data_IF_317936643976
#
_entry.id   IF_317936643976
#
_cell.length_a   1.000
_cell.length_b   1.000
_cell.length_c   1.000
_cell.angle_alpha   90.00
_cell.angle_beta   90.00
_cell.angle_gamma   90.00
#
_symmetry.space_group_name_H-M   'P 1'
#
loop_
_entity.id
_entity.type
_entity.pdbx_description
1 polymer ?
#
# COMPACT_ATOMS: atom_id res chain seq x y z
N UNK A 1 34.63 12.02 -15.26
CA UNK A 1 35.30 13.40 -14.77
C UNK A 1 35.20 12.84 -13.26
N UNK A 2 36.14 12.83 -12.39
CA UNK A 2 35.97 12.34 -10.83
C UNK A 2 34.59 12.26 -10.05
N UNK A 3 33.72 11.68 -9.74
CA UNK A 3 32.52 12.00 -8.49
C UNK A 3 32.86 13.29 -8.10
N UNK A 4 32.16 14.07 -7.49
CA UNK A 4 31.94 15.24 -7.14
C UNK A 4 31.14 14.43 -5.50
N UNK A 5 32.37 13.93 -4.36
CA UNK A 5 31.36 13.23 -3.28
C UNK A 5 30.49 14.39 -2.28
N UNK A 6 31.08 15.58 -2.75
CA UNK A 6 30.29 16.98 -1.67
C UNK A 6 29.27 17.25 -2.98
N UNK A 7 28.63 16.70 -3.61
CA UNK A 7 27.61 17.41 -4.74
C UNK A 7 26.69 17.57 -3.72
N UNK A 8 25.91 17.16 -2.73
CA UNK A 8 24.37 17.20 -2.07
C UNK A 8 25.33 18.46 -0.96
N UNK A 9 26.02 19.38 -1.26
CA UNK A 9 26.49 20.43 -0.83
C UNK A 9 26.29 21.66 -1.48
N UNK A 10 25.99 20.98 -2.94
CA UNK A 10 26.35 21.92 -3.94
C UNK A 10 24.88 22.00 -4.76
N UNK A 11 24.06 21.12 -4.62
CA UNK A 11 23.05 20.49 -4.50
C UNK A 11 22.12 20.18 -3.82
N UNK A 12 20.88 21.29 -3.15
CA UNK A 12 20.15 21.03 -2.62
C UNK A 12 19.33 19.86 -2.76
N UNK A 13 18.13 19.15 -1.82
CA UNK A 13 16.96 18.58 -2.98
C UNK A 13 16.00 18.89 -2.91
N UNK A 14 15.44 18.41 -3.88
CA UNK A 14 14.84 19.09 -4.94
C UNK A 14 13.52 17.98 -4.78
N UNK A 15 12.07 17.85 -4.76
CA UNK A 15 11.12 17.17 -4.84
C UNK A 15 10.95 17.10 -6.46
N UNK A 16 9.91 16.69 -7.01
CA UNK A 16 9.89 16.61 -8.30
C UNK A 16 8.16 18.18 -8.21
N UNK A 17 8.04 18.97 -9.18
CA UNK A 17 6.86 19.92 -9.02
C UNK A 17 5.36 18.88 -8.50
N UNK A 18 4.98 20.19 -7.19
CA UNK A 18 3.39 19.25 -6.99
C UNK A 18 2.81 20.21 -7.34
N UNK A 19 1.49 19.93 -8.04
CA UNK A 19 0.13 20.91 -8.34
C UNK A 19 -0.10 22.00 -6.96
N UNK A 20 -0.95 23.17 -7.51
CA UNK A 20 -1.51 23.96 -6.72
C UNK A 20 -2.60 22.96 -5.94
N UNK A 21 -2.69 23.22 -4.56
CA UNK A 21 -3.95 22.96 -3.98
C UNK A 21 -5.12 23.21 -4.49
N UNK A 22 -5.48 24.20 -5.03
CA UNK A 22 -6.66 24.64 -5.91
C UNK A 22 -6.82 24.09 -6.65
N UNK A 23 -6.04 23.82 -7.64
CA UNK A 23 -5.82 22.97 -8.82
C UNK A 23 -5.67 21.41 -8.93
N UNK A 24 -5.17 21.02 -8.04
CA UNK A 24 -4.97 19.55 -7.19
C UNK A 24 -6.55 19.07 -7.05
N UNK A 25 -7.25 20.03 -6.63
CA UNK A 25 -8.84 19.39 -5.56
C UNK A 25 -9.49 19.36 -7.12
N UNK A 26 -9.24 19.85 -7.80
CA UNK A 26 -10.39 19.63 -9.13
C UNK A 26 -9.96 18.26 -10.21
N UNK A 27 -9.11 18.02 -9.56
CA UNK A 27 -8.50 16.72 -10.68
C UNK A 27 -8.61 15.35 -9.71
N UNK A 28 -8.43 14.43 -10.39
CA UNK A 28 -9.06 13.12 -9.98
C UNK A 28 -7.23 12.20 -9.73
N UNK A 29 -5.97 12.80 -10.86
CA UNK A 29 -5.21 11.83 -11.54
C UNK A 29 -3.86 12.71 -10.24
N UNK A 30 -3.12 12.20 -10.48
CA UNK A 30 -1.41 12.11 -9.39
C UNK A 30 -1.23 13.61 -9.45
N UNK A 31 -0.69 14.22 -7.98
CA UNK A 31 -0.60 15.72 -7.66
C UNK A 31 0.54 15.79 -7.95
N UNK A 32 2.01 15.17 -7.91
CA UNK A 32 3.06 14.85 -8.31
C UNK A 32 3.49 14.93 -9.71
N UNK A 33 4.23 15.43 -10.46
CA UNK A 33 4.71 15.32 -11.26
C UNK A 33 6.08 14.42 -11.21
N UNK A 34 6.53 13.87 -12.58
CA UNK A 34 7.90 13.27 -12.70
C UNK A 34 9.25 14.15 -12.88
N UNK A 35 10.34 13.44 -12.52
CA UNK A 35 11.95 14.38 -12.70
C UNK A 35 12.21 13.95 -14.69
N UNK A 36 12.83 15.07 -14.86
CA UNK A 36 12.98 14.81 -16.06
C UNK A 36 14.26 14.11 -16.00
N UNK A 37 15.21 14.21 -16.97
CA UNK A 37 16.70 13.21 -17.23
C UNK A 37 17.58 13.91 -16.37
N UNK A 38 17.61 15.10 -16.50
CA UNK A 38 18.51 16.04 -15.84
C UNK A 38 17.97 15.83 -14.47
N UNK A 39 17.08 16.72 -13.86
CA UNK A 39 16.62 16.22 -12.44
C UNK A 39 16.59 14.99 -12.04
N UNK A 40 16.44 14.10 -12.23
CA UNK A 40 16.91 12.59 -12.00
C UNK A 40 17.95 12.48 -11.87
N UNK A 41 19.37 13.03 -12.18
CA UNK A 41 20.63 12.54 -12.16
C UNK A 41 20.92 13.31 -11.23
N UNK A 42 20.72 15.07 -11.22
CA UNK A 42 21.16 15.99 -10.28
C UNK A 42 20.83 15.40 -8.53
N UNK A 43 19.70 14.87 -8.64
CA UNK A 43 19.60 14.54 -7.33
C UNK A 43 19.92 12.92 -6.45
N UNK A 44 20.03 11.88 -7.32
CA UNK A 44 20.92 10.69 -7.66
C UNK A 44 22.25 11.40 -7.39
N UNK A 45 23.19 12.02 -7.88
CA UNK A 45 24.38 12.16 -7.77
C UNK A 45 24.61 12.50 -6.10
N UNK A 46 23.52 12.98 -5.44
CA UNK A 46 23.56 13.55 -4.09
C UNK A 46 23.73 12.18 -3.23
N UNK A 47 23.70 11.06 -3.59
CA UNK A 47 23.81 10.34 -3.08
C UNK A 47 25.57 9.91 -2.77
N UNK A 48 25.52 9.43 -1.36
CA UNK A 48 27.18 9.32 -0.80
C UNK A 48 27.66 8.02 -1.34
N UNK A 49 26.90 6.98 -1.70
CA UNK A 49 27.37 5.85 -1.68
C UNK A 49 27.91 4.71 -0.49
N UNK A 50 26.78 5.10 0.78
CA UNK A 50 27.83 5.13 1.83
C UNK A 50 28.11 2.89 1.52
N UNK A 51 29.17 2.62 2.51
CA UNK A 51 29.36 1.54 2.66
C UNK A 51 28.31 0.38 3.42
N UNK A 52 27.71 1.02 4.15
CA UNK A 52 26.45 0.52 5.00
C UNK A 52 24.90 1.70 4.72
N UNK A 53 24.62 0.98 3.63
CA UNK A 53 23.21 1.70 3.06
C UNK A 53 22.21 1.93 3.93
N UNK A 54 22.04 2.58 5.05
CA UNK A 54 20.63 2.36 5.84
C UNK A 54 19.57 2.26 5.12
N UNK A 55 19.17 3.57 3.59
CA UNK A 55 18.23 3.42 2.85
C UNK A 55 17.96 2.03 2.49
N UNK A 56 18.41 0.82 2.56
CA UNK A 56 18.44 -0.10 1.46
C UNK A 56 17.66 -1.20 2.66
N UNK A 57 18.50 -1.09 4.19
CA UNK A 57 18.31 -1.65 5.28
C UNK A 57 17.09 -1.95 6.23
N UNK A 58 16.56 -0.06 5.31
CA UNK A 58 15.20 0.59 5.92
C UNK A 58 14.16 -0.50 5.04
N UNK A 59 14.69 -0.43 3.42
CA UNK A 59 13.98 -0.93 2.44
C UNK A 59 13.12 -2.63 3.07
N UNK A 60 12.21 -2.66 3.41
CA UNK A 60 11.33 -4.01 3.41
C UNK A 60 11.63 -5.16 2.07
N UNK A 61 11.87 -4.94 0.69
CA UNK A 61 12.69 -5.12 -0.04
C UNK A 61 14.14 -5.60 -0.41
N UNK A 62 14.84 -4.49 0.91
CA UNK A 62 16.20 -4.22 0.42
C UNK A 62 16.88 -3.86 -0.73
N UNK A 63 15.84 -2.90 -1.41
CA UNK A 63 16.33 -2.82 -2.77
C UNK A 63 17.82 -1.48 -3.22
N UNK A 64 18.27 -2.19 -4.11
CA UNK A 64 19.80 -2.25 -4.54
C UNK A 64 19.70 -0.22 -4.84
N UNK A 65 19.74 0.34 -3.51
CA UNK A 65 18.81 1.84 -3.70
C UNK A 65 20.07 2.40 -4.46
N UNK A 66 21.59 2.28 -3.51
CA UNK A 66 23.12 3.16 -4.16
C UNK A 66 23.06 2.85 -4.96
N UNK A 67 23.39 1.48 -5.64
CA UNK A 67 23.52 1.01 -6.96
C UNK A 67 22.66 1.70 -8.40
N UNK A 68 21.45 1.32 -8.24
CA UNK A 68 20.81 2.20 -9.26
C UNK A 68 20.33 4.15 -9.12
N UNK A 69 20.25 4.64 -7.95
CA UNK A 69 20.86 5.88 -7.99
C UNK A 69 22.10 6.50 -9.00
N UNK A 70 23.53 5.74 -8.58
CA UNK A 70 24.35 5.64 -9.36
C UNK A 70 24.04 5.24 -11.30
N UNK A 71 23.58 4.56 -11.25
CA UNK A 71 23.38 4.31 -12.50
C UNK A 71 22.60 5.53 -13.20
N UNK A 72 21.74 6.21 -12.62
CA UNK A 72 20.63 7.31 -12.92
C UNK A 72 21.64 8.52 -13.08
N UNK A 73 22.42 9.20 -12.18
CA UNK A 73 23.88 9.56 -12.18
C UNK A 73 24.19 9.65 -13.69
N UNK A 74 24.59 8.28 -14.04
CA UNK A 74 25.21 7.91 -15.13
C UNK A 74 24.77 8.17 -16.37
N UNK A 75 23.78 8.37 -16.65
CA UNK A 75 22.68 7.93 -17.66
C UNK A 75 22.60 6.78 -17.84
N UNK A 76 23.11 5.64 -17.40
CA UNK A 76 22.56 4.05 -17.53
C UNK A 76 21.10 3.57 -17.00
N UNK A 77 20.03 4.17 -17.94
CA UNK A 77 18.86 4.19 -17.01
C UNK A 77 17.99 2.88 -17.40
N UNK A 78 18.56 1.74 -18.49
CA UNK A 78 18.03 0.57 -18.97
C UNK A 78 18.61 -0.28 -17.29
N UNK A 79 20.10 -0.14 -17.39
CA UNK A 79 20.56 -1.14 -16.47
C UNK A 79 20.22 -0.58 -14.41
N UNK A 80 19.44 0.85 -14.63
CA UNK A 80 18.88 1.35 -13.63
C UNK A 80 17.70 0.42 -13.12
N UNK A 81 16.93 0.58 -14.13
CA UNK A 81 15.66 -0.13 -14.15
C UNK A 81 15.82 -1.93 -13.92
N UNK A 82 16.75 -2.68 -14.69
CA UNK A 82 16.89 -4.13 -14.48
C UNK A 82 17.36 -4.39 -13.11
N UNK A 83 18.43 -3.50 -11.98
CA UNK A 83 18.71 -3.67 -11.05
C UNK A 83 17.29 -3.59 -9.74
N UNK A 84 16.66 -2.55 -10.01
CA UNK A 84 15.15 -2.06 -9.70
C UNK A 84 14.26 -3.28 -9.20
N UNK A 85 13.95 -4.03 -10.60
CA UNK A 85 13.39 -5.12 -10.55
C UNK A 85 14.06 -6.16 -10.16
N UNK A 86 15.35 -6.21 -9.49
CA UNK A 86 15.66 -7.50 -8.82
C UNK A 86 15.39 -7.91 -7.71
N UNK A 87 14.57 -7.08 -6.35
CA UNK A 87 14.40 -7.15 -5.34
C UNK A 87 12.72 -6.50 -5.47
N UNK A 88 12.38 -5.63 -6.18
CA UNK A 88 10.99 -5.01 -6.20
C UNK A 88 10.64 -5.55 -7.11
N UNK A 89 8.93 -6.11 -7.64
CA UNK A 89 7.88 -6.18 -8.29
C UNK A 89 7.41 -5.41 -9.08
N UNK A 90 6.89 -4.48 -7.77
CA UNK A 90 6.44 -2.71 -8.18
C UNK A 90 7.01 -1.74 -7.89
N UNK A 91 8.12 -1.60 -8.59
CA UNK A 91 8.96 -0.22 -7.95
C UNK A 91 8.29 1.00 -8.40
N UNK A 92 7.37 1.25 -9.48
CA UNK A 92 6.79 2.65 -10.15
C UNK A 92 5.50 3.13 -8.80
N UNK A 93 5.33 1.87 -8.38
CA UNK A 93 4.06 2.32 -7.36
C UNK A 93 4.62 2.30 -5.92
N UNK A 94 6.15 1.62 -5.68
CA UNK A 94 6.54 1.84 -4.37
C UNK A 94 7.28 3.52 -4.40
N UNK A 95 8.08 3.72 -5.96
CA UNK A 95 8.32 5.13 -5.69
C UNK A 95 7.05 6.08 -5.16
N UNK A 96 5.79 6.09 -5.63
CA UNK A 96 4.68 6.61 -5.83
C UNK A 96 4.14 6.46 -3.79
N UNK A 97 3.74 5.10 -3.50
CA UNK A 97 3.04 5.15 -2.59
C UNK A 97 3.87 4.77 -1.03
N UNK A 98 5.19 4.29 -1.09
CA UNK A 98 5.79 4.22 0.36
C UNK A 98 5.72 5.36 0.79
N UNK A 99 5.59 5.10 2.35
CA UNK A 99 6.12 6.32 3.03
C UNK A 99 7.55 6.52 3.38
N UNK A 100 8.04 6.99 2.44
CA UNK A 100 9.33 7.50 2.56
C UNK A 100 9.85 7.98 3.45
N UNK A 101 9.37 8.89 4.14
CA UNK A 101 9.98 9.51 5.19
C UNK A 101 10.40 8.84 6.28
N UNK A 102 9.41 7.78 6.33
CA UNK A 102 9.89 6.17 7.88
C UNK A 102 10.40 5.14 7.03
N UNK A 103 10.99 5.43 6.13
CA UNK A 103 11.78 4.21 5.33
C UNK A 103 13.36 4.78 4.99
N UNK A 104 13.13 4.42 3.65
CA UNK A 104 14.27 4.62 2.74
C UNK A 104 15.03 6.42 2.82
N UNK A 105 14.24 6.92 2.85
CA UNK A 105 14.20 8.70 2.93
C UNK A 105 14.82 8.65 4.43
N UNK A 106 13.69 7.98 5.02
CA UNK A 106 13.95 8.48 6.87
C UNK A 106 15.14 7.71 7.31
N UNK A 107 15.83 7.18 6.39
CA UNK A 107 17.15 6.78 6.82
C UNK A 107 18.00 6.44 6.06
N UNK A 108 17.76 7.87 5.16
CA UNK A 108 19.24 8.37 4.26
C UNK A 108 19.98 9.32 5.21
N UNK A 109 21.26 8.64 5.66
CA UNK A 109 22.28 9.51 5.76
C UNK A 109 22.21 11.37 5.65
N UNK A 110 21.78 11.36 4.63
CA UNK A 110 22.08 12.53 4.57
C UNK A 110 20.46 13.62 4.94
N UNK A 111 19.71 12.49 5.12
CA UNK A 111 17.98 13.25 6.00
C UNK A 111 18.16 14.46 7.52
N UNK A 112 19.63 13.96 8.23
CA UNK A 112 20.02 14.45 9.36
C UNK A 112 20.81 15.93 8.54
N UNK A 113 20.15 16.84 8.47
CA UNK A 113 20.90 18.54 8.75
C UNK A 113 21.12 18.64 6.70
N UNK A 114 20.93 17.70 5.52
CA UNK A 114 21.16 18.08 4.68
C UNK A 114 19.71 17.70 3.74
N UNK A 115 19.05 17.32 4.23
CA UNK A 115 17.32 16.49 3.64
C UNK A 115 17.97 15.44 2.48
N UNK A 116 17.57 14.52 2.40
CA UNK A 116 17.67 12.88 2.15
C UNK A 116 17.84 13.29 0.46
N UNK A 117 17.80 11.87 -0.20
CA UNK A 117 18.30 11.75 -1.21
C UNK A 117 16.46 11.64 -1.65
N UNK A 118 16.22 11.73 -2.63
CA UNK A 118 14.81 11.79 -3.31
C UNK A 118 14.33 10.69 -3.76
N UNK A 119 14.65 9.14 -2.81
CA UNK A 119 14.73 8.17 -3.82
C UNK A 119 12.84 7.72 -3.96
N UNK A 120 12.21 7.68 -3.38
CA UNK A 120 10.92 7.43 -3.90
C UNK A 120 10.37 7.57 -5.40
N UNK A 121 10.97 9.10 -5.85
CA UNK A 121 10.75 9.82 -6.57
C UNK A 121 11.69 9.61 -8.09
N UNK A 122 13.07 9.32 -7.83
CA UNK A 122 13.75 8.72 -9.06
C UNK A 122 13.33 7.51 -9.27
N UNK A 123 13.23 6.11 -8.38
CA UNK A 123 12.93 5.34 -8.51
C UNK A 123 11.90 5.05 -9.39
N UNK A 124 10.29 6.01 -9.09
CA UNK A 124 9.67 6.38 -9.94
C UNK A 124 9.82 6.66 -11.37
N UNK A 125 10.88 7.66 -11.34
CA UNK A 125 11.37 8.10 -12.96
C UNK A 125 12.04 7.10 -13.81
N UNK A 126 12.93 6.38 -13.05
CA UNK A 126 13.56 5.02 -13.46
C UNK A 126 12.96 3.75 -14.50
N UNK A 127 11.29 3.84 -13.36
CA UNK A 127 10.58 2.57 -13.88
C UNK A 127 9.65 3.38 -14.85
N UNK A 128 8.82 4.60 -14.52
CA UNK A 128 8.59 4.96 -15.76
C UNK A 128 9.17 5.32 -17.16
N UNK A 129 10.47 5.93 -17.00
CA UNK A 129 10.95 6.00 -18.26
C UNK A 129 11.23 4.90 -18.74
N UNK A 130 11.92 4.12 -18.21
CA UNK A 130 12.11 2.53 -18.64
C UNK A 130 11.06 2.00 -19.75
N UNK A 131 9.72 1.92 -18.95
CA UNK A 131 8.80 1.28 -19.55
C UNK A 131 8.03 2.24 -20.88
N UNK A 132 8.29 2.81 -20.60
CA UNK A 132 7.72 4.38 -21.69
C UNK A 132 8.80 4.31 -22.75
N UNK A 133 10.00 4.30 -22.79
CA UNK A 133 11.09 4.15 -23.69
C UNK A 133 10.78 1.98 -24.41
N UNK A 134 10.19 1.33 -23.80
CA UNK A 134 9.72 0.02 -24.35
C UNK A 134 10.62 -0.82 -23.37
N UNK A 135 11.19 -0.54 -22.64
CA UNK A 135 12.65 -1.77 -21.87
C UNK A 135 11.08 -2.59 -21.08
N UNK A 136 11.58 -3.75 -21.49
CA UNK A 136 11.04 -5.03 -20.74
C UNK A 136 11.90 -5.79 -19.93
N UNK A 137 11.42 -6.43 -18.73
CA UNK A 137 12.20 -7.74 -18.15
C UNK A 137 12.69 -8.95 -19.13
N UNK A 138 14.20 -9.32 -19.31
CA UNK A 138 14.77 -10.24 -19.80
C UNK A 138 14.60 -11.70 -19.59
N UNK A 139 13.19 -12.49 -20.01
CA UNK A 139 13.12 -13.54 -20.02
C UNK A 139 13.52 -14.55 -20.73
N UNK A 140 14.65 -14.17 -21.66
CA UNK A 140 15.30 -15.08 -22.88
C UNK A 140 15.58 -16.28 -22.52
N UNK A 141 16.03 -16.22 -20.94
CA UNK A 141 17.20 -16.98 -19.97
C UNK A 141 15.94 -18.73 -19.15
N UNK A 142 15.22 -18.13 -19.12
CA UNK A 142 14.41 -18.50 -18.64
C UNK A 142 13.79 -19.99 -19.17
N UNK A 143 14.29 -21.22 -17.87
CA UNK A 143 13.63 -22.41 -18.81
C UNK A 143 12.32 -22.93 -17.94
N UNK A 144 11.36 -23.73 -18.59
CA UNK A 144 10.31 -24.08 -18.43
C UNK A 144 10.54 -25.21 -17.03
N UNK A 145 9.97 -25.06 -16.36
CA UNK A 145 10.11 -26.31 -15.15
C UNK A 145 8.52 -27.82 -15.60
N UNK A 146 7.95 -26.93 -16.00
CA UNK A 146 6.76 -27.75 -16.30
C UNK A 146 5.75 -27.71 -14.88
N UNK A 147 6.20 -26.88 -14.36
CA UNK A 147 5.61 -26.90 -12.68
C UNK A 147 4.38 -25.27 -12.93
N UNK A 148 3.29 -25.73 -12.12
CA UNK A 148 2.24 -24.87 -12.04
C UNK A 148 2.22 -24.66 -10.68
N UNK A 149 1.44 -22.93 -10.45
CA UNK A 149 1.04 -22.33 -9.08
C UNK A 149 -0.20 -21.98 -9.55
N UNK A 150 -1.10 -22.06 -8.73
CA UNK A 150 -2.54 -21.11 -8.56
C UNK A 150 -1.77 -19.94 -7.71
N UNK A 151 -2.20 -18.49 -7.75
CA UNK A 151 -2.15 -17.19 -6.84
C UNK A 151 -3.41 -16.83 -6.73
N UNK A 152 -3.79 -16.88 -5.48
CA UNK A 152 -5.35 -16.78 -5.19
C UNK A 152 -4.87 -15.06 -4.63
N UNK A 153 -5.70 -14.01 -5.45
CA UNK A 153 -5.34 -12.53 -5.18
C UNK A 153 -4.18 -11.73 -6.04
N UNK A 154 -4.84 -10.98 -6.65
CA UNK A 154 -4.15 -10.59 -7.52
C UNK A 154 -3.53 -8.89 -7.24
N UNK A 155 -3.63 -9.06 -5.58
CA UNK A 155 -2.56 -7.63 -5.07
C UNK A 155 -1.31 -7.85 -5.05
N UNK A 156 -0.94 -7.23 -4.31
CA UNK A 156 0.75 -6.36 -4.22
C UNK A 156 1.40 -8.15 -3.55
N UNK A 157 1.27 -8.64 -2.73
CA UNK A 157 1.46 -10.06 -2.79
C UNK A 157 1.32 -11.42 -3.64
N UNK A 158 0.41 -11.41 -4.14
CA UNK A 158 0.07 -12.01 -5.51
C UNK A 158 1.37 -12.17 -6.41
N UNK A 159 0.80 -10.43 -6.76
CA UNK A 159 1.80 -9.79 -8.16
C UNK A 159 3.27 -10.17 -7.82
N UNK A 160 3.61 -10.38 -6.22
CA UNK A 160 5.33 -10.66 -6.14
C UNK A 160 5.55 -11.94 -6.19
N UNK A 161 4.62 -12.84 -5.70
CA UNK A 161 4.63 -13.95 -6.01
C UNK A 161 4.80 -14.66 -7.08
N UNK A 162 4.00 -14.20 -7.92
CA UNK A 162 3.68 -14.60 -9.40
C UNK A 162 4.91 -13.77 -10.46
N UNK A 163 5.62 -12.82 -10.20
CA UNK A 163 6.77 -12.26 -10.67
C UNK A 163 8.47 -13.37 -10.37
N UNK A 164 8.55 -13.46 -9.43
CA UNK A 164 9.10 -14.91 -8.79
C UNK A 164 9.46 -16.14 -9.60
N UNK A 165 7.93 -17.02 -9.15
CA UNK A 165 7.42 -18.05 -10.34
C UNK A 165 8.02 -17.58 -11.33
N UNK A 166 7.35 -16.87 -12.28
CA UNK A 166 7.79 -16.94 -13.42
C UNK A 166 8.85 -17.00 -14.00
N UNK A 167 9.93 -15.99 -13.67
CA UNK A 167 11.57 -15.51 -13.87
C UNK A 167 11.99 -17.30 -13.47
N UNK A 168 11.66 -18.00 -12.34
CA UNK A 168 12.20 -19.42 -12.37
C UNK A 168 11.71 -20.38 -12.65
N UNK A 169 10.77 -19.95 -14.08
CA UNK A 169 10.50 -20.87 -15.06
C UNK A 169 9.40 -21.94 -14.68
N UNK A 170 8.10 -21.58 -13.26
CA UNK A 170 7.18 -21.87 -13.04
C UNK A 170 5.81 -21.28 -13.48
N UNK A 171 4.80 -21.94 -14.27
CA UNK A 171 3.66 -21.02 -14.40
C UNK A 171 3.01 -20.28 -13.31
N UNK A 172 2.43 -19.00 -13.18
CA UNK A 172 2.08 -18.64 -12.42
C UNK A 172 0.40 -18.26 -13.03
N UNK A 173 -0.92 -18.71 -12.17
CA UNK A 173 -2.10 -18.63 -12.92
C UNK A 173 -2.82 -17.90 -11.87
N UNK A 174 -2.53 -16.55 -12.13
CA UNK A 174 -3.42 -15.56 -10.80
C UNK A 174 -4.86 -15.10 -11.05
N UNK A 175 -5.50 -15.60 -10.09
CA UNK A 175 -7.07 -15.71 -9.66
C UNK A 175 -7.24 -14.15 -8.91
N UNK A 176 -8.42 -13.31 -9.42
CA UNK A 176 -9.04 -12.48 -8.65
C UNK A 176 -10.53 -12.25 -9.05
N UNK A 177 -11.25 -12.17 -7.88
CA UNK A 177 -12.75 -11.87 -7.71
C UNK A 177 -13.05 -10.46 -8.57
N UNK A 178 -12.12 -9.04 -8.48
CA UNK A 178 -12.23 -8.49 -9.04
C UNK A 178 -11.92 -8.17 -10.99
N UNK A 179 -12.65 -7.13 -11.58
CA UNK A 179 -12.49 -7.06 -13.23
C UNK A 179 -10.48 -6.83 -13.65
N UNK A 180 -9.59 -6.31 -12.66
CA UNK A 180 -8.77 -5.60 -12.89
C UNK A 180 -7.48 -6.64 -11.77
N UNK A 181 -6.47 -6.25 -11.85
CA UNK A 181 -5.05 -6.32 -11.08
C UNK A 181 -5.37 -5.24 -10.03
N UNK A 182 -4.33 -5.42 -9.02
CA UNK A 182 -3.84 -4.54 -8.11
C UNK A 182 -4.50 -5.04 -6.78
N UNK A 183 -5.52 -5.28 -5.95
CA UNK A 183 -6.34 -5.45 -5.31
C UNK A 183 -6.34 -3.83 -4.82
N UNK A 184 -6.08 -3.55 -3.58
CA UNK A 184 -6.12 -2.62 -2.42
C UNK A 184 -5.29 -0.93 -3.62
N UNK A 185 -4.28 -1.51 -4.57
CA UNK A 185 -4.15 -0.46 -5.62
C UNK A 185 -4.55 -0.18 -6.11
N UNK A 186 -5.31 -0.47 -6.89
CA UNK A 186 -6.51 -0.47 -7.81
C UNK A 186 -7.70 0.23 -6.99
N UNK A 187 -8.48 -0.77 -6.45
CA UNK A 187 -9.31 -0.16 -5.91
C UNK A 187 -9.91 0.44 -4.74
N UNK A 188 -8.29 0.28 -3.67
CA UNK A 188 -8.85 1.36 -2.18
C UNK A 188 -7.80 2.66 -2.49
N UNK A 189 -6.75 2.37 -2.82
CA UNK A 189 -5.75 3.51 -2.80
C UNK A 189 -6.67 4.69 -4.06
N UNK A 190 -6.58 6.17 -3.55
CA UNK A 190 -7.01 7.22 -4.39
C UNK A 190 -6.30 7.44 -5.83
N UNK A 191 -6.51 8.00 -6.89
CA UNK A 191 -6.14 8.03 -8.47
C UNK A 191 -5.19 9.11 -8.22
N UNK A 192 -5.26 10.23 -7.35
CA UNK A 192 -4.33 11.65 -6.97
C UNK A 192 -3.03 10.84 -6.09
N UNK A 193 -3.53 9.67 -6.02
CA UNK A 193 -1.58 9.36 -5.24
C UNK A 193 -1.32 7.90 -6.18
N UNK A 194 -2.06 7.43 -6.81
CA UNK A 194 -1.85 6.17 -7.79
C UNK A 194 -3.00 6.24 -9.08
N UNK A 195 -2.54 6.92 -10.39
CA UNK A 195 -3.33 6.52 -11.26
C UNK A 195 -3.31 4.92 -11.77
N UNK A 196 -4.57 4.85 -12.11
CA UNK A 196 -4.68 2.93 -12.54
C UNK A 196 -4.06 2.61 -13.91
N UNK A 197 -3.76 3.84 -14.62
CA UNK A 197 -2.85 3.15 -15.75
C UNK A 197 -1.47 2.40 -15.66
N UNK A 198 -0.86 3.13 -14.53
CA UNK A 198 0.22 2.47 -13.92
C UNK A 198 -0.18 0.75 -13.42
N UNK A 199 -1.09 0.57 -12.43
CA UNK A 199 -1.12 -0.41 -12.49
C UNK A 199 -1.47 -1.74 -13.73
N UNK A 200 -2.29 -1.15 -14.61
CA UNK A 200 -2.52 -1.52 -15.05
C UNK A 200 -1.54 -1.83 -16.45
N UNK A 201 -0.13 -1.13 -16.40
CA UNK A 201 0.95 -1.13 -17.33
C UNK A 201 1.98 -2.17 -16.46
N UNK A 202 1.68 -2.48 -15.46
CA UNK A 202 2.25 -3.31 -14.24
C UNK A 202 1.71 -4.66 -15.33
N UNK A 203 0.41 -5.00 -14.91
CA UNK A 203 -0.03 -6.00 -15.32
C UNK A 203 0.43 -6.48 -16.85
N UNK A 204 0.29 -5.60 -17.68
CA UNK A 204 0.99 -5.87 -19.49
C UNK A 204 2.34 -6.17 -19.26
N UNK A 205 3.26 -5.55 -18.21
CA UNK A 205 4.25 -6.12 -18.21
C UNK A 205 4.53 -7.54 -17.49
N UNK A 206 3.82 -7.97 -16.15
CA UNK A 206 3.42 -9.39 -16.38
C UNK A 206 2.91 -10.30 -16.93
N UNK A 207 2.04 -10.20 -18.25
CA UNK A 207 1.34 -11.18 -19.11
C UNK A 207 2.65 -10.72 -19.90
N UNK A 208 3.29 -10.08 -20.41
CA UNK A 208 4.81 -10.44 -21.08
C UNK A 208 6.09 -11.43 -20.70
N UNK A 209 5.53 -11.16 -19.28
CA UNK A 209 6.88 -12.72 -19.13
C UNK A 209 5.95 -13.59 -18.67
N UNK A 210 4.69 -13.38 -18.67
CA UNK A 210 3.60 -15.07 -19.07
C UNK A 210 3.47 -14.96 -17.91
N UNK A 211 3.04 -14.27 -17.07
CA UNK A 211 1.64 -14.56 -16.01
C UNK A 211 0.08 -14.57 -16.61
N UNK A 212 -0.21 -15.82 -16.42
CA UNK A 212 -1.79 -15.38 -17.00
C UNK A 212 -2.57 -14.87 -15.51
N UNK A 213 -3.56 -13.93 -15.52
CA UNK A 213 -4.64 -14.00 -15.08
C UNK A 213 -6.14 -14.02 -16.03
N UNK A 214 -6.60 -14.50 -14.39
CA UNK A 214 -8.37 -15.01 -14.39
C UNK A 214 -8.93 -13.99 -13.46
N UNK A 215 -9.38 -13.26 -13.68
CA UNK A 215 -10.14 -11.93 -13.22
C UNK A 215 -11.47 -12.41 -13.10
N UNK A 216 -12.41 -11.72 -12.53
CA UNK A 216 -14.03 -12.23 -12.01
C UNK A 216 -14.14 -13.34 -11.78
N UNK A 217 -12.61 -13.99 -10.92
CA UNK A 217 -13.22 -15.28 -10.49
C UNK A 217 -13.28 -15.48 -8.99
N UNK A 218 -13.90 -15.46 -7.79
CA UNK A 218 -13.72 -15.96 -6.96
C UNK A 218 -13.27 -17.36 -6.45
N UNK A 219 -12.39 -17.30 -6.29
CA UNK A 219 -12.22 -18.74 -5.34
C UNK A 219 -13.12 -19.60 -4.25
N UNK A 220 -13.61 -20.71 -4.15
CA UNK A 220 -14.68 -20.56 -3.28
C UNK A 220 -16.39 -20.72 -3.57
N UNK A 221 -16.14 -19.48 -4.69
CA UNK A 221 -17.57 -19.33 -5.24
C UNK A 221 -17.46 -20.18 -6.74
N UNK A 222 -16.72 -19.35 -7.49
CA UNK A 222 -17.34 -20.04 -8.93
C UNK A 222 -16.32 -21.18 -9.21
N UNK A 223 -15.24 -21.07 -8.71
CA UNK A 223 -14.09 -22.33 -8.81
C UNK A 223 -14.18 -22.70 -7.50
N UNK A 224 -14.10 -23.86 -7.03
CA UNK A 224 -14.23 -24.85 -5.97
C UNK A 224 -12.14 -24.65 -5.52
N UNK A 225 -12.19 -24.27 -4.61
CA UNK A 225 -10.75 -24.28 -3.93
C UNK A 225 -10.19 -25.90 -3.98
N UNK A 226 -10.56 -27.04 -3.56
CA UNK A 226 -10.31 -28.28 -3.75
C UNK A 226 -10.04 -28.57 -5.35
N UNK A 227 -10.88 -27.93 -7.03
CA UNK A 227 -10.33 -27.91 -8.32
C UNK A 227 -8.69 -27.52 -7.91
N UNK A 228 -8.42 -26.21 -7.45
CA UNK A 228 -7.23 -25.83 -7.83
C UNK A 228 -6.13 -26.75 -6.91
N UNK A 229 -6.06 -27.63 -5.72
CA UNK A 229 -5.32 -28.17 -5.20
C UNK A 229 -4.93 -29.63 -6.24
N UNK A 230 -6.14 -29.95 -6.96
CA UNK A 230 -5.74 -30.94 -7.77
C UNK A 230 -5.22 -30.34 -8.89
N UNK A 231 -5.57 -29.64 -9.61
CA UNK A 231 -4.37 -28.92 -11.14
C UNK A 231 -3.19 -28.34 -11.22
N UNK A 232 -2.91 -27.86 -9.92
CA UNK A 232 -1.96 -26.81 -9.56
C UNK A 232 -0.90 -27.51 -8.58
N UNK A 233 0.71 -27.78 -9.12
CA UNK A 233 1.47 -28.35 -8.30
C UNK A 233 1.80 -27.55 -6.28
N UNK A 234 1.37 -26.23 -6.38
CA UNK A 234 1.27 -25.27 -5.05
C UNK A 234 0.08 -24.32 -4.95
N UNK A 235 -0.41 -23.94 -4.27
CA UNK A 235 -1.08 -22.61 -4.07
C UNK A 235 -0.58 -21.53 -3.06
N UNK A 236 -0.95 -20.15 -3.84
CA UNK A 236 -0.20 -19.32 -3.12
C UNK A 236 -1.41 -18.27 -2.87
N UNK A 237 -2.00 -18.44 -1.43
CA UNK A 237 -3.11 -17.19 -0.79
C UNK A 237 -2.43 -16.08 -0.47
N UNK A 238 -2.95 -14.97 -1.46
CA UNK A 238 -2.61 -13.66 -1.28
C UNK A 238 -3.65 -12.68 -1.19
N UNK A 239 -4.60 -12.89 -0.27
CA UNK A 239 -6.28 -12.39 -0.34
C UNK A 239 -6.18 -11.47 0.42
N UNK A 240 -5.71 -10.80 0.63
CA UNK A 240 -5.84 -9.31 1.86
C UNK A 240 -6.14 -9.20 3.30
N UNK A 241 -6.90 -7.63 3.42
CA UNK A 241 -7.73 -7.72 4.89
C UNK A 241 -8.91 -6.80 4.10
N UNK A 242 -9.98 -7.41 4.60
CA UNK A 242 -10.63 -6.24 4.09
C UNK A 242 -12.29 -6.16 5.32
N UNK A 243 -12.01 -7.01 6.90
CA UNK A 243 -13.07 -6.60 7.65
C UNK A 243 -12.07 -4.77 8.44
N UNK A 244 -13.45 -4.48 8.31
CA UNK A 244 -12.76 -2.98 9.10
C UNK A 244 -13.07 -3.50 10.81
N UNK A 245 -12.33 -2.44 11.60
CA UNK A 245 -12.67 -2.44 12.72
C UNK A 245 -13.94 -0.60 13.14
N UNK A 246 -14.82 -1.90 13.73
CA UNK A 246 -15.46 -1.10 14.41
C UNK A 246 -15.30 0.46 15.54
N UNK A 247 -15.67 1.47 15.63
CA UNK A 247 -15.33 2.08 16.96
C UNK A 247 -15.63 1.70 18.18
N UNK A 248 -17.08 0.79 18.26
CA UNK A 248 -17.65 0.69 19.17
C UNK A 248 -18.14 1.36 20.77
N UNK A 249 -18.89 2.29 19.91
CA UNK A 249 -19.84 3.33 20.13
C UNK A 249 -21.20 3.21 19.46
N UNK A 250 -22.30 4.22 20.75
CA UNK A 250 -23.43 4.09 20.04
C UNK A 250 -23.42 5.00 18.89
N UNK A 251 -24.50 4.76 17.84
CA UNK A 251 -24.86 5.03 16.60
C UNK A 251 -24.23 4.89 15.60
N UNK A 252 -23.12 4.14 15.31
CA UNK A 252 -22.19 3.67 13.92
C UNK A 252 -23.15 3.27 12.79
N UNK A 253 -24.30 2.67 13.52
CA UNK A 253 -25.50 2.10 12.69
C UNK A 253 -26.48 3.22 12.10
N UNK A 254 -26.41 4.51 12.08
CA UNK A 254 -26.76 5.56 12.06
C UNK A 254 -26.16 5.89 9.71
N UNK A 255 -27.93 6.10 9.27
CA UNK A 255 -27.28 6.87 7.90
C UNK A 255 -26.53 8.04 8.08
N UNK A 256 -25.74 7.78 7.28
CA UNK A 256 -24.64 9.03 7.07
C UNK A 256 -23.05 8.50 7.63
N UNK A 257 -23.27 7.61 8.35
CA UNK A 257 -21.94 6.55 9.01
C UNK A 257 -21.23 5.66 7.98
N UNK A 258 -20.00 6.15 7.37
CA UNK A 258 -19.32 4.97 6.02
C UNK A 258 -18.28 4.29 6.81
N UNK A 259 -17.92 2.93 6.14
CA UNK A 259 -16.83 2.61 6.64
C UNK A 259 -15.62 3.16 5.29
N UNK A 260 -14.17 3.38 5.92
CA UNK A 260 -13.48 4.14 5.15
C UNK A 260 -12.78 3.24 3.75
N UNK A 261 -13.02 1.83 3.84
CA UNK A 261 -12.49 1.20 2.82
C UNK A 261 -13.58 0.94 1.58
N UNK A 262 -14.86 0.22 2.16
CA UNK A 262 -15.93 0.90 1.29
C UNK A 262 -16.15 1.93 0.48
N UNK A 263 -16.56 2.44 1.50
CA UNK A 263 -16.24 4.54 0.73
C UNK A 263 -15.08 4.40 -0.13
N UNK A 264 -13.91 4.63 -0.15
CA UNK A 264 -12.79 4.13 -1.26
C UNK A 264 -12.82 3.70 -2.33
N UNK A 265 -13.29 2.11 -2.45
CA UNK A 265 -13.51 0.72 -3.18
C UNK A 265 -14.40 1.95 -4.44
N UNK A 266 -15.73 1.99 -3.43
CA UNK A 266 -17.02 2.69 -4.36
C UNK A 266 -16.75 4.09 -4.84
N UNK A 267 -15.95 4.88 -4.43
CA UNK A 267 -15.56 5.76 -4.96
C UNK A 267 -14.49 5.38 -6.32
N UNK A 268 -13.03 4.90 -5.78
CA UNK A 268 -12.26 4.03 -7.21
C UNK A 268 -13.47 3.49 -8.31
N UNK A 269 -14.15 2.56 -7.97
CA UNK A 269 -14.95 2.21 -8.81
C UNK A 269 -16.05 3.01 -9.44
N UNK A 270 -16.54 3.77 -9.29
CA UNK A 270 -17.13 4.81 -10.04
C UNK A 270 -16.25 5.79 -10.70
N UNK A 271 -14.78 5.81 -11.06
CA UNK A 271 -14.08 6.86 -10.88
C UNK A 271 -13.42 5.91 -12.83
N UNK A 272 -13.45 4.69 -12.51
CA UNK A 272 -13.06 3.62 -13.23
C UNK A 272 -14.63 2.94 -14.13
N UNK A 273 -15.41 3.84 -14.15
CA UNK A 273 -16.50 3.49 -14.97
C UNK A 273 -17.36 2.04 -14.61
N UNK A 274 -16.93 1.53 -13.57
CA UNK A 274 -17.49 -0.14 -12.80
C UNK A 274 -18.73 0.11 -12.35
N UNK A 275 -19.62 -0.97 -12.11
CA UNK A 275 -20.60 -0.59 -11.58
C UNK A 275 -20.02 -0.79 -9.63
N UNK A 276 -20.89 0.07 -9.14
CA UNK A 276 -20.82 1.07 -8.26
C UNK A 276 -21.86 1.07 -7.17
N UNK A 277 -22.80 0.42 -6.69
CA UNK A 277 -24.10 0.30 -6.10
C UNK A 277 -24.04 1.33 -4.86
N UNK A 278 -22.43 1.16 -4.37
CA UNK A 278 -22.47 1.34 -2.74
C UNK A 278 -21.83 3.08 -2.94
N UNK A 279 -21.77 3.59 -3.68
CA UNK A 279 -21.16 4.82 -4.08
C UNK A 279 -21.75 6.08 -3.47
N UNK A 280 -21.09 6.61 -2.93
CA UNK A 280 -21.46 7.63 -1.90
C UNK A 280 -20.56 9.01 -2.26
N UNK A 281 -21.52 10.16 -2.42
CA UNK A 281 -21.70 11.56 -2.62
C UNK A 281 -21.47 12.34 -1.28
N UNK A 282 -20.60 12.91 -1.45
CA UNK A 282 -20.19 13.63 0.06
C UNK A 282 -20.53 15.19 -0.67
N UNK A 283 -21.06 15.69 -1.63
CA UNK A 283 -21.02 17.09 -2.43
C UNK A 283 -22.26 17.80 -1.49
N UNK A 284 -21.53 19.37 -1.06
CA UNK A 284 -22.24 19.89 -0.15
C UNK A 284 -22.28 19.61 1.24
N UNK A 285 -21.83 18.22 2.07
CA UNK A 285 -22.01 17.61 3.71
C UNK A 285 -20.84 18.01 4.41
N UNK A 286 -21.08 18.35 5.69
CA UNK A 286 -20.15 18.51 6.36
C UNK A 286 -19.42 16.78 7.13
N UNK A 287 -18.16 16.70 6.54
CA UNK A 287 -17.78 15.44 6.64
C UNK A 287 -16.48 15.41 7.82
N UNK A 288 -16.58 14.27 8.99
CA UNK A 288 -16.18 14.05 9.73
C UNK A 288 -15.24 12.61 9.28
N UNK A 289 -13.64 12.99 9.11
CA UNK A 289 -12.84 11.45 9.09
C UNK A 289 -12.44 11.07 10.70
N UNK A 290 -12.77 10.05 11.12
CA UNK A 290 -12.49 9.54 12.35
C UNK A 290 -11.01 8.44 12.09
N UNK A 291 -9.97 9.07 12.89
CA UNK A 291 -8.45 8.00 12.28
C UNK A 291 -7.65 9.16 12.23
N UNK A 292 -6.91 8.24 12.31
CA UNK A 292 -4.76 8.78 12.17
C UNK A 292 -3.88 8.22 11.16
N UNK A 293 -4.54 7.49 10.33
CA UNK A 293 -3.78 6.55 9.19
C UNK A 293 -3.59 7.55 7.84
N UNK A 294 -3.02 6.51 6.80
CA UNK A 294 -3.05 7.19 5.46
C UNK A 294 -4.40 6.64 5.29
N UNK A 295 -5.33 5.84 5.39
CA UNK A 295 -6.45 5.33 5.39
C UNK A 295 -7.71 6.73 5.27
N UNK A 296 -7.29 7.46 6.24
CA UNK A 296 -8.02 8.78 6.81
C UNK A 296 -7.44 9.51 5.98
N UNK A 297 -6.37 9.74 5.56
CA UNK A 297 -6.18 10.82 4.86
C UNK A 297 -6.54 10.39 3.31
N UNK A 298 -6.50 9.58 2.50
CA UNK A 298 -7.19 9.10 1.58
C UNK A 298 -8.87 9.58 2.13
N UNK A 299 -9.41 9.16 2.48
CA UNK A 299 -10.78 9.78 2.63
C UNK A 299 -11.15 10.48 2.95
N UNK A 300 -10.00 11.67 3.89
CA UNK A 300 -10.74 13.27 3.82
C UNK A 300 -10.25 13.67 2.64
N UNK A 301 -9.64 13.42 1.79
CA UNK A 301 -8.91 14.15 0.46
C UNK A 301 -9.80 13.76 -0.91
N UNK A 302 -10.42 12.09 -0.43
CA UNK A 302 -11.58 11.67 -1.35
C UNK A 302 -12.61 12.73 -1.47
N UNK A 303 -13.46 12.92 0.24
CA UNK A 303 -14.40 13.93 0.54
C UNK A 303 -13.92 15.53 0.08
N UNK A 304 -12.98 15.78 -0.48
CA UNK A 304 -12.73 17.55 -0.66
C UNK A 304 -12.88 17.04 -2.16
N UNK A 305 -12.63 16.23 -2.89
CA UNK A 305 -12.24 16.26 -4.42
C UNK A 305 -14.00 15.55 -4.90
N UNK A 306 -14.82 15.37 -3.86
CA UNK A 306 -16.44 15.03 -3.72
C UNK A 306 -17.38 16.57 -3.97
N UNK A 307 -16.45 17.50 -3.27
CA UNK A 307 -17.17 19.26 -3.43
C UNK A 307 -17.93 19.19 -1.80
N UNK A 308 -17.32 18.16 -0.84
CA UNK A 308 -17.49 18.56 0.46
C UNK A 308 -17.61 19.95 0.82
N UNK A 309 -18.17 20.41 1.35
CA UNK A 309 -18.86 21.38 2.52
C UNK A 309 -17.52 22.45 3.40
N UNK A 310 -17.16 20.99 4.19
CA UNK A 310 -15.90 20.97 4.97
C UNK A 310 -15.98 19.28 5.50
N UNK A 311 -14.29 19.52 5.94
CA UNK A 311 -13.69 17.49 5.85
C UNK A 311 -12.80 18.31 6.84
N UNK A 312 -13.36 17.55 7.95
CA UNK A 312 -12.51 17.59 9.21
C UNK A 312 -11.94 16.17 9.77
N UNK A 313 -10.75 15.94 10.35
CA UNK A 313 -9.92 14.86 10.70
C UNK A 313 -10.12 15.08 12.25
N UNK A 314 -10.87 13.97 12.51
CA UNK A 314 -10.51 13.54 14.68
C UNK A 314 -10.14 12.22 14.48
N UNK A 315 -8.82 13.22 15.54
CA UNK A 315 -7.70 11.73 16.11
C UNK A 315 -7.28 12.06 17.71
N UNK A 316 -7.60 10.85 17.83
CA UNK A 316 -7.06 10.58 19.54
C UNK A 316 -6.15 10.83 20.17
N UNK A 317 -5.19 11.47 19.41
CA UNK A 317 -4.08 12.14 19.69
C UNK A 317 -3.69 12.88 18.99
N UNK A 318 -1.78 13.72 19.71
CA UNK A 318 -1.23 14.82 18.53
C UNK A 318 -0.82 14.56 17.57
N UNK A 319 -0.54 15.80 16.78
CA UNK A 319 -0.19 15.44 15.44
C UNK A 319 1.27 15.15 15.81
N UNK A 320 2.89 14.53 16.46
CA UNK A 320 3.63 14.04 16.66
C UNK A 320 3.06 12.52 16.50
N UNK A 321 2.14 11.90 17.34
CA UNK A 321 1.81 10.72 17.32
C UNK A 321 0.70 9.67 16.27
N UNK A 322 0.47 10.70 14.66
CA UNK A 322 -0.32 10.18 13.73
C UNK A 322 0.49 9.54 12.98
N UNK A 323 0.17 8.19 12.57
CA UNK A 323 0.17 7.36 12.12
C UNK A 323 0.56 7.02 10.40
N UNK A 324 -0.09 8.15 10.05
CA UNK A 324 -0.16 9.01 8.91
C UNK A 324 1.43 9.33 8.13
N UNK A 325 1.46 8.96 6.63
CA UNK A 325 2.57 9.88 6.40
C UNK A 325 2.53 11.02 6.82
N UNK A 326 3.46 11.70 7.27
CA UNK A 326 3.66 13.34 7.29
C UNK A 326 3.50 14.28 5.56
N UNK A 327 4.03 13.42 5.11
CA UNK A 327 3.60 13.92 3.33
C UNK A 327 2.22 13.56 2.68
N UNK A 328 1.62 12.89 3.29
CA UNK A 328 -0.10 12.99 3.32
C UNK A 328 -1.27 13.69 4.00
N UNK A 329 -0.11 13.98 5.42
CA UNK A 329 -0.80 14.86 6.34
C UNK A 329 -0.85 16.30 5.77
N UNK A 330 0.29 16.40 5.31
CA UNK A 330 0.28 17.61 4.81
C UNK A 330 -0.17 18.38 3.60
N UNK A 331 -0.30 17.24 2.53
CA UNK A 331 -1.35 17.46 1.63
C UNK A 331 -2.82 17.35 1.94
N UNK A 332 -3.50 16.67 2.98
CA UNK A 332 -4.49 16.94 2.95
C UNK A 332 -4.64 18.05 3.91
N UNK A 333 -3.82 18.88 4.52
CA UNK A 333 -3.86 20.31 5.57
C UNK A 333 -3.94 20.95 4.23
N UNK A 334 -3.06 20.99 2.99
CA UNK A 334 -2.86 22.24 1.85
C UNK A 334 -4.14 22.32 1.06
N UNK A 335 -5.20 21.05 1.20
CA UNK A 335 -6.11 20.82 0.43
C UNK A 335 -7.35 21.16 1.58
N UNK A 336 -7.39 21.47 2.25
CA UNK A 336 -8.19 22.33 3.19
C UNK A 336 -9.00 21.40 4.37
N UNK A 337 -8.39 20.34 4.80
CA UNK A 337 -8.99 19.27 5.66
C UNK A 337 -8.56 20.24 6.77
N UNK A 338 -9.42 20.30 7.80
CA UNK A 338 -9.30 20.91 9.31
C UNK A 338 -8.91 19.78 10.31
N UNK A 339 -7.65 19.54 10.55
CA UNK A 339 -7.68 18.18 11.93
C UNK A 339 -7.51 18.71 13.53
N UNK A 340 -8.70 17.80 13.88
CA UNK A 340 -8.97 18.36 15.30
C UNK A 340 -8.02 17.07 16.46
N UNK A 341 -7.44 17.41 16.50
CA UNK A 341 -6.33 16.93 17.41
C UNK A 341 -6.69 16.23 18.85
N UNK A 342 -6.40 15.57 18.99
CA UNK A 342 -6.82 14.75 20.66
C UNK A 342 -8.34 15.13 20.71
N UNK A 343 -8.97 14.14 19.68
CA UNK A 343 -10.47 14.24 19.79
C UNK A 343 -10.67 12.58 19.84
N UNK A 344 -11.16 12.29 20.74
CA UNK A 344 -11.79 10.72 20.67
C UNK A 344 -13.40 10.49 20.72
N UNK A 345 -13.85 10.06 19.49
CA UNK A 345 -15.23 9.93 19.32
C UNK A 345 -16.01 8.80 20.42
N UNK A 346 -16.73 9.25 21.01
CA UNK A 346 -17.59 8.68 21.81
C UNK A 346 -18.98 8.22 21.32
N UNK A 347 -19.92 8.77 20.92
CA UNK A 347 -21.18 8.75 19.93
C UNK A 347 -21.69 9.58 18.62
N UNK A 348 -21.48 8.93 18.09
CA UNK A 348 -22.79 9.34 16.68
C UNK A 348 -23.96 9.82 17.18
N UNK A 349 -24.25 11.11 17.16
CA UNK A 349 -25.88 11.67 17.48
C UNK A 349 -26.92 12.22 15.75
N UNK A 350 -27.92 12.33 16.32
CA UNK A 350 -28.94 12.57 15.80
C UNK A 350 -29.94 11.44 15.31
N UNK A 351 -31.17 11.69 14.90
CA UNK A 351 -32.56 10.83 14.84
C UNK A 351 -32.33 9.91 13.89
N UNK A 352 -31.88 8.67 13.50
CA UNK A 352 -31.67 7.90 12.70
C UNK A 352 -30.64 7.98 11.39
N UNK A 353 -30.38 9.51 11.76
CA UNK A 353 -29.54 10.35 10.56
C UNK A 353 -28.35 11.08 11.12
N UNK A 354 -27.06 10.68 10.73
CA UNK A 354 -26.18 11.97 10.86
C UNK A 354 -26.29 12.88 11.56
N UNK A 355 -26.32 13.64 12.57
CA UNK A 355 -26.40 14.94 12.54
C UNK A 355 -25.38 15.84 13.03
N UNK A 356 -24.43 14.58 13.72
CA UNK A 356 -22.56 15.20 14.36
C UNK A 356 -22.04 14.23 15.36
N UNK A 357 -21.20 14.27 15.18
CA UNK A 357 -20.20 13.49 16.33
C UNK A 357 -19.94 13.85 17.63
N UNK A 358 -20.37 13.20 18.68
CA UNK A 358 -19.74 13.69 20.08
C UNK A 358 -18.72 13.39 20.13
N UNK A 359 -17.50 13.90 20.93
CA UNK A 359 -16.26 13.86 20.89
C UNK A 359 -16.00 14.22 22.48
N UNK A 360 -14.48 13.56 23.10
CA UNK A 360 -14.23 13.90 24.44
C UNK A 360 -12.45 14.47 23.94
N UNK A 361 -12.19 15.84 24.78
CA UNK A 361 -10.83 15.61 24.33
C UNK A 361 -10.04 14.82 25.32
N UNK A 362 -8.48 14.33 24.76
CA UNK A 362 -8.06 13.46 25.17
C UNK A 362 -6.73 13.94 25.56
N UNK A 363 -5.39 13.66 26.36
CA UNK A 363 -4.51 13.61 26.90
C UNK A 363 -3.94 12.02 26.74
N UNK A 364 -2.31 12.24 26.60
CA UNK A 364 -1.34 11.32 26.62
C UNK A 364 -1.09 10.95 28.20
N UNK A 365 -1.55 9.37 28.16
CA UNK A 365 -1.59 9.12 29.56
C UNK A 365 0.37 8.79 29.92
N UNK A 366 0.64 7.91 30.63
CA UNK A 366 1.83 7.21 30.93
C UNK A 366 2.21 6.51 29.83
N UNK A 367 3.50 5.99 29.85
CA UNK A 367 3.97 5.06 28.76
C UNK A 367 4.00 3.52 29.09
N UNK A 368 3.53 2.84 28.53
CA UNK A 368 3.35 1.25 28.99
C UNK A 368 5.11 0.90 29.11
N UNK A 369 5.15 -0.81 29.20
CA UNK A 369 6.22 -1.15 29.29
C UNK A 369 6.95 -1.43 27.74
N UNK A 370 6.18 -1.33 27.20
CA UNK A 370 6.72 -0.72 25.42
C UNK A 370 7.02 0.79 25.34
N UNK A 371 6.71 1.28 25.97
CA UNK A 371 6.88 3.21 25.76
C UNK A 371 5.85 3.69 25.11
N UNK A 372 4.53 2.98 25.04
CA UNK A 372 3.20 3.38 24.27
C UNK A 372 2.66 4.43 25.86
N UNK A 373 2.00 5.62 25.13
CA UNK A 373 1.10 6.31 25.40
C UNK A 373 0.35 6.33 24.85
N UNK A 374 -1.01 5.96 25.69
CA UNK A 374 -2.53 5.38 25.24
C UNK A 374 -3.15 6.71 25.89
N UNK A 375 -4.22 7.63 24.95
CA UNK A 375 -5.01 8.61 25.17
C UNK A 375 -5.63 8.12 26.15
N UNK A 376 -6.34 9.30 27.29
CA UNK A 376 -6.97 9.10 28.52
C UNK A 376 -8.13 10.05 28.01
N UNK A 377 -9.22 10.35 28.40
CA UNK A 377 -10.54 11.14 28.25
C UNK A 377 -10.40 12.22 29.42
N UNK A 378 -10.34 13.15 29.05
CA UNK A 378 -10.49 14.17 30.26
C UNK A 378 -12.25 14.56 30.24
N UNK A 379 -12.29 14.20 32.10
CA UNK A 379 -13.87 14.20 32.05
C UNK A 379 -14.46 15.49 32.01
N UNK A 380 -15.55 15.86 31.40
CA UNK A 380 -16.39 16.98 31.25
C UNK A 380 -15.31 17.72 29.99
N UNK A 381 -14.96 17.50 29.14
CA UNK A 381 -14.49 18.01 28.16
C UNK A 381 -15.36 17.52 26.61
N UNK A 382 -16.56 16.66 26.71
CA UNK A 382 -17.32 16.60 25.90
C UNK A 382 -18.07 17.27 25.29
N UNK A 383 -17.75 17.32 23.64
CA UNK A 383 -18.44 18.45 22.50
C UNK A 383 -19.24 17.70 21.38
N UNK A 384 -20.25 18.17 21.14
CA UNK A 384 -20.96 17.48 19.69
C UNK A 384 -20.00 18.71 18.34
N UNK A 385 -19.38 18.12 17.81
CA UNK A 385 -19.11 18.65 16.11
C UNK A 385 -20.43 18.38 15.26
N UNK A 386 -20.91 19.76 14.99
CA UNK A 386 -21.81 19.44 13.47
C UNK A 386 -21.40 18.12 12.34
N UNK A 387 -21.96 17.48 11.67
CA UNK A 387 -21.79 16.65 10.60
C UNK A 387 -22.53 15.66 10.21
N UNK A 388 -22.52 16.33 8.61
CA UNK A 388 -23.80 15.81 7.87
C UNK A 388 -23.07 13.86 7.49
N UNK A 389 -22.11 13.87 7.56
CA UNK A 389 -21.73 12.32 7.20
C UNK A 389 -19.81 11.84 8.28
N UNK A 390 -20.06 10.77 8.64
CA UNK A 390 -19.35 10.10 9.38
C UNK A 390 -18.30 8.97 8.88
N UNK A 391 -16.69 9.20 8.19
CA UNK A 391 -16.09 8.25 8.18
C UNK A 391 -15.21 7.67 8.92
N UNK A 392 -15.36 6.13 9.20
CA UNK A 392 -14.77 5.33 10.52
C UNK A 392 -13.58 4.79 9.59
N UNK A 393 -12.03 5.45 9.92
CA UNK A 393 -10.86 4.58 9.55
C UNK A 393 -10.07 3.89 10.47
N UNK A 394 -10.34 3.35 11.09
CA UNK A 394 -9.64 2.32 12.48
C UNK A 394 -8.43 1.44 11.96
N UNK A 395 -8.98 1.25 10.31
CA UNK A 395 -8.10 -0.24 10.14
C UNK A 395 -8.97 -1.23 9.80
N UNK A 396 -8.10 -2.17 9.55
CA UNK A 396 -8.87 -3.47 8.94
C UNK A 396 -8.12 -5.05 9.73
N UNK A 397 -9.12 -5.87 9.93
CA UNK A 397 -8.64 -6.63 10.06
C UNK A 397 -8.50 -7.92 9.40
N UNK A 398 -7.85 -8.82 9.19
CA UNK A 398 -8.02 -10.26 8.40
C UNK A 398 -9.42 -10.75 7.91
N UNK A 399 -9.89 -11.09 6.83
CA UNK A 399 -11.06 -11.90 6.56
C UNK A 399 -10.73 -13.06 6.15
N UNK A 400 -10.39 -14.54 6.89
CA UNK A 400 -10.18 -15.67 6.51
C UNK A 400 -11.55 -16.53 5.75
N UNK A 401 -11.69 -17.02 4.68
CA UNK A 401 -12.03 -17.30 3.50
C UNK A 401 -12.96 -18.78 4.74
N UNK A 402 -14.72 -18.65 4.70
CA UNK A 402 -14.91 -20.23 5.39
C UNK A 402 -14.63 -21.49 5.18
N UNK A 403 -13.59 -21.80 3.89
CA UNK A 403 -13.22 -22.96 3.73
C UNK A 403 -12.14 -23.29 4.22
N UNK A 404 -11.15 -22.14 4.86
CA UNK A 404 -9.60 -22.56 5.01
C UNK A 404 -9.86 -23.58 5.86
N UNK A 405 -10.57 -23.43 7.35
CA UNK A 405 -10.12 -24.92 7.80
C UNK A 405 -10.55 -26.40 7.05
N UNK A 406 -11.54 -26.44 6.32
CA UNK A 406 -11.71 -27.70 5.51
C UNK A 406 -10.53 -28.05 4.42
N UNK A 407 -9.40 -27.53 4.27
CA UNK A 407 -8.11 -27.71 3.53
C UNK A 407 -6.99 -27.53 4.35
N UNK A 408 -7.35 -27.58 5.81
CA UNK A 408 -6.04 -27.36 6.80
C UNK A 408 -5.01 -25.94 6.47
N UNK A 409 -5.99 -24.89 6.48
CA UNK A 409 -5.22 -23.66 6.68
C UNK A 409 -5.35 -22.85 7.84
N UNK A 410 -4.60 -23.44 8.77
CA UNK A 410 -5.07 -22.70 10.13
C UNK A 410 -4.34 -21.46 10.23
N UNK A 411 -5.34 -20.91 11.76
CA UNK A 411 -5.64 -19.14 11.72
C UNK A 411 -5.13 -18.96 13.20
N UNK A 412 -4.47 -17.78 13.49
CA UNK A 412 -4.35 -17.54 14.86
C UNK A 412 -5.81 -16.85 15.51
N UNK A 413 -5.72 -16.18 16.53
CA UNK A 413 -6.58 -15.90 17.65
C UNK A 413 -7.15 -13.97 17.16
N UNK A 414 -6.61 -14.04 16.05
CA UNK A 414 -6.77 -12.54 15.28
C UNK A 414 -7.18 -12.70 13.84
N UNK A 415 -7.38 -13.77 13.49
CA UNK A 415 -8.03 -14.18 12.16
C UNK A 415 -6.90 -14.67 11.08
N UNK A 416 -5.25 -13.86 11.76
CA UNK A 416 -4.81 -14.00 10.56
C UNK A 416 -3.92 -15.52 10.07
N UNK A 417 -3.77 -15.83 8.80
CA UNK A 417 -3.32 -17.24 8.31
C UNK A 417 -2.25 -17.28 9.08
N UNK A 418 -1.62 -18.78 9.84
CA UNK A 418 -0.47 -19.18 10.12
C UNK A 418 0.49 -19.66 8.92
N UNK A 419 1.37 -18.70 8.46
CA UNK A 419 2.26 -19.01 7.22
C UNK A 419 4.08 -18.66 8.20
N UNK A 420 4.78 -19.36 8.84
CA UNK A 420 5.48 -19.11 9.49
C UNK A 420 6.70 -17.93 8.43
N UNK A 421 7.39 -16.94 8.94
CA UNK A 421 8.77 -16.51 7.33
C UNK A 421 9.76 -16.73 7.48
N UNK A 422 9.70 -18.03 8.20
CA UNK A 422 11.17 -18.68 8.48
C UNK A 422 10.70 -20.26 8.24
N UNK A 423 11.81 -20.92 7.17
CA UNK A 423 11.44 -22.60 7.36
C UNK A 423 11.90 -23.29 8.39
N UNK A 424 11.52 -24.16 8.89
CA UNK A 424 11.37 -25.21 9.61
C UNK A 424 11.73 -26.32 9.63
N UNK A 425 12.29 -27.45 10.23
CA UNK A 425 12.31 -28.67 9.82
C UNK A 425 11.27 -29.43 9.28
N UNK A 426 11.61 -30.06 7.98
CA UNK A 426 10.38 -30.19 7.26
C UNK A 426 9.49 -29.01 6.31
N UNK A 427 9.71 -27.91 6.64
CA UNK A 427 8.75 -26.85 6.00
C UNK A 427 9.27 -26.03 5.85
N UNK A 428 8.85 -25.00 4.78
CA UNK A 428 9.19 -24.18 3.47
C UNK A 428 8.87 -22.62 4.38
N UNK A 429 9.27 -22.05 3.97
CA UNK A 429 9.13 -20.12 4.27
C UNK A 429 7.62 -20.11 4.18
N UNK A 430 7.00 -19.02 4.51
CA UNK A 430 5.77 -19.07 3.86
C UNK A 430 4.36 -20.28 3.65
N UNK A 431 4.80 -21.21 4.35
CA UNK A 431 3.88 -22.58 4.00
C UNK A 431 3.04 -22.44 4.89
N UNK A 432 1.77 -22.64 4.53
CA UNK A 432 0.52 -22.98 5.55
C UNK A 432 0.94 -24.46 6.50
N UNK A 433 -0.25 -24.52 7.96
CA UNK A 433 -0.24 -26.31 7.94
C UNK A 433 -0.52 -27.08 6.86
N UNK A 434 -1.16 -26.76 5.62
CA UNK A 434 -1.48 -27.55 4.35
C UNK A 434 -0.14 -27.52 3.66
N UNK A 435 0.91 -28.48 3.66
CA UNK A 435 1.90 -28.02 2.93
C UNK A 435 2.07 -27.85 1.29
N UNK A 436 0.88 -28.28 0.88
CA UNK A 436 0.79 -27.62 -0.82
C UNK A 436 0.47 -25.96 -1.07
N UNK A 437 0.09 -25.41 0.48
CA UNK A 437 -0.66 -24.00 0.46
C UNK A 437 0.61 -23.15 1.02
N UNK A 438 0.54 -21.99 0.49
CA UNK A 438 1.50 -20.72 1.31
C UNK A 438 0.67 -19.42 1.23
N UNK A 439 1.20 -18.77 1.96
CA UNK A 439 0.42 -17.31 2.30
C UNK A 439 1.26 -16.41 2.22
N UNK A 440 0.99 -15.18 2.07
CA UNK A 440 1.70 -13.86 2.57
C UNK A 440 0.51 -12.43 2.00
N UNK A 441 1.37 -11.49 2.75
CA UNK A 441 0.75 -9.97 2.71
C UNK A 441 0.00 -10.13 3.61
N UNK A 442 -0.82 -9.37 3.91
CA UNK A 442 -2.15 -8.40 5.02
C UNK A 442 -2.41 -9.50 5.51
N UNK A 443 -3.01 -10.68 4.94
CA UNK A 443 -4.04 -12.08 5.62
C UNK A 443 -2.86 -12.46 6.55
N UNK A 444 -1.39 -12.67 6.15
CA UNK A 444 -0.67 -12.80 7.78
C UNK A 444 0.04 -12.31 8.17
N UNK A 445 0.33 -11.07 7.93
CA UNK A 445 0.75 -10.27 8.79
C UNK A 445 -0.39 -9.22 9.55
N UNK A 446 -1.69 -8.99 8.52
CA UNK A 446 -2.05 -7.88 9.13
C UNK A 446 -2.06 -6.17 7.95
N UNK A 447 -2.58 -5.73 8.06
CA UNK A 447 -3.16 -4.20 7.50
C UNK A 447 -1.63 -3.97 7.89
N UNK A 448 -0.44 -3.63 6.36
CA UNK A 448 0.67 -2.95 6.27
C UNK A 448 0.70 -2.57 5.24
N UNK A 449 2.02 -2.00 4.56
CA UNK A 449 2.68 -1.48 3.30
C UNK A 449 2.31 -2.56 2.24
N UNK A 450 2.46 -1.28 1.40
CA UNK A 450 2.49 -2.08 -0.51
C UNK A 450 3.83 -3.15 -0.44
N UNK A 451 4.93 -2.53 0.07
CA UNK A 451 6.34 -2.47 -0.33
C UNK A 451 6.54 -3.92 0.67
N UNK A 452 5.74 -4.15 1.88
CA UNK A 452 5.61 -5.56 2.70
C UNK A 452 4.94 -6.93 2.42
N UNK A 453 4.08 -6.31 1.57
CA UNK A 453 2.98 -7.43 0.62
C UNK A 453 3.83 -7.96 -0.39
N UNK A 454 4.93 -7.00 -0.94
CA UNK A 454 5.08 -7.64 -2.30
C UNK A 454 6.24 -8.25 -1.81
N UNK A 455 7.15 -8.08 -0.16
CA UNK A 455 8.26 -8.55 0.09
C UNK A 455 7.67 -10.33 0.56
N UNK A 456 6.93 -10.35 1.33
CA UNK A 456 6.54 -11.48 1.95
C UNK A 456 6.04 -12.30 0.38
N UNK A 457 5.25 -11.82 -0.50
CA UNK A 457 4.92 -12.09 -1.66
C UNK A 457 6.18 -13.31 -2.42
N UNK A 458 6.64 -12.33 -2.63
CA UNK A 458 8.15 -12.93 -3.22
C UNK A 458 9.19 -13.84 -2.43
N UNK A 459 9.34 -13.84 -0.96
CA UNK A 459 9.63 -14.50 0.02
C UNK A 459 9.01 -16.26 0.11
N UNK A 460 7.24 -15.71 -0.23
CA UNK A 460 6.43 -16.87 -0.29
C UNK A 460 7.02 -18.05 -1.82
N UNK A 461 7.23 -16.84 -2.68
CA UNK A 461 7.68 -17.87 -3.96
C UNK A 461 8.80 -18.21 -3.62
N UNK A 462 9.94 -18.31 -2.92
CA UNK A 462 11.73 -19.00 -2.87
C UNK A 462 10.94 -20.02 -2.00
N UNK A 463 9.79 -19.82 -1.05
CA UNK A 463 9.36 -21.20 -0.14
C UNK A 463 8.56 -22.32 -1.20
N UNK A 464 7.95 -21.73 -2.48
CA UNK A 464 7.79 -22.56 -2.92
C UNK A 464 8.45 -23.14 -3.88
N UNK A 465 9.33 -22.69 -4.56
CA UNK A 465 10.61 -23.30 -5.60
C UNK A 465 11.14 -23.91 -4.52
N UNK A 466 11.54 -24.18 -3.64
CA UNK A 466 12.09 -24.45 -2.13
C UNK A 466 11.22 -26.43 -2.39
N UNK A 467 9.96 -25.92 -1.90
CA UNK A 467 8.81 -27.36 -2.26
C UNK A 467 8.96 -27.88 -3.25
N UNK A 468 8.86 -26.95 -4.51
CA UNK A 468 8.66 -27.84 -5.68
C UNK A 468 10.16 -28.13 -6.07
N UNK A 469 11.03 -27.64 -5.37
CA UNK A 469 12.64 -28.64 -5.95
C UNK A 469 13.09 -28.10 -7.32
N UNK A 470 13.11 -26.32 -7.71
CA UNK A 470 13.47 -26.28 -8.89
C UNK A 470 14.35 -24.85 -8.71
#
# INVERSE_FOLDING_TARGET
MAKNTFQFLEVGRVDPKKLDAAERVKRSGEIYGNFDKEGAADQSERCLECGNPYCEWKCPVHNYIPNWLKLVSEGNLEQAAELAHQTNTLPEICGRVCPQDRLCEGACTLNDGFGAVTIGSVEKYITDTALDQGWRPDMSKVVATGKRVAVIGAGPAGLGCADVLVRNGVQAVVYDKNPEVGGLLTFGIPEFKLEKNVVKRRRDVLEGMGVEFVLNTDIGTDIKFEQLLEEYDAVFLGMGTYTYMKGGFPGEDKDGVYEALPYLVANNKQQLELDSPDYVDLAGQKVIVLGGGDTAMDCNRTAIRQGADSVQCAYRRDEENMPGSRREVNNAREEGVEFLWNRQPIEVVGNGKVEGIKVVTTELGEPDERGRRSPQAVPGSEEIIDADAVVIAFGFRPSPAPWFSDYGVDIDDGGRVVAPEEASEGTCAFQTTNPKIFAGGDMVRGSDLVVTAVWEGRQAAEGILDYLAV
#
